data_IF_579882529698
#
_entry.id   IF_579882529698
#
_cell.length_a   1.000
_cell.length_b   1.000
_cell.length_c   1.000
_cell.angle_alpha   90.00
_cell.angle_beta   90.00
_cell.angle_gamma   90.00
#
_symmetry.space_group_name_H-M   'P 1'
#
loop_
_entity.id
_entity.type
_entity.pdbx_description
1 polymer ?
#
# COMPACT_ATOMS: atom_id res chain seq x y z
N UNK A 1 -0.26 -65.91 -23.19
CA UNK A 1 -1.44 -64.81 -23.33
C UNK A 1 -1.87 -64.71 -21.89
N UNK A 2 -1.92 -63.37 -21.03
CA UNK A 2 -1.84 -62.11 -21.57
C UNK A 2 -1.24 -61.18 -20.66
N UNK A 3 0.37 -60.67 -20.94
CA UNK A 3 1.14 -59.88 -20.15
C UNK A 3 0.65 -58.51 -20.29
N UNK A 4 -1.05 -58.57 -20.43
CA UNK A 4 -2.01 -57.05 -20.27
C UNK A 4 -2.70 -56.63 -19.22
N UNK A 5 -2.51 -57.78 -17.86
CA UNK A 5 -3.07 -57.25 -16.56
C UNK A 5 -2.18 -56.34 -16.08
N UNK A 6 -0.91 -56.19 -15.92
CA UNK A 6 -0.13 -55.49 -15.89
C UNK A 6 0.33 -53.91 -16.38
N UNK A 7 -0.05 -54.15 -17.71
CA UNK A 7 0.01 -53.08 -18.61
C UNK A 7 -1.09 -52.25 -18.37
N UNK A 8 -2.69 -52.84 -17.74
CA UNK A 8 -3.65 -52.50 -17.98
C UNK A 8 -3.35 -51.23 -16.45
N UNK A 9 -2.87 -52.14 -15.96
CA UNK A 9 -2.77 -51.17 -13.82
C UNK A 9 -1.96 -49.71 -14.75
N UNK A 10 -0.90 -49.97 -15.04
CA UNK A 10 0.04 -49.23 -15.12
C UNK A 10 -0.44 -48.11 -16.36
N UNK A 11 -1.10 -48.33 -17.22
CA UNK A 11 -2.57 -46.83 -17.95
C UNK A 11 -3.43 -46.40 -17.30
N UNK A 12 -3.87 -47.22 -16.48
CA UNK A 12 -5.16 -46.61 -15.53
C UNK A 12 -4.61 -45.25 -14.44
N UNK A 13 -3.58 -46.06 -14.03
CA UNK A 13 -2.05 -44.71 -13.07
C UNK A 13 -2.02 -43.89 -13.92
N UNK A 14 -1.71 -43.35 -15.46
CA UNK A 14 -1.18 -42.60 -16.13
C UNK A 14 -2.59 -41.46 -16.73
N UNK A 15 -3.56 -41.80 -16.43
CA UNK A 15 -4.71 -40.85 -16.65
C UNK A 15 -4.86 -39.77 -15.26
N UNK A 16 -4.79 -40.45 -14.51
CA UNK A 16 -4.67 -39.26 -12.90
C UNK A 16 -4.14 -38.91 -12.21
N UNK A 17 -2.81 -38.17 -13.26
CA UNK A 17 -1.65 -37.72 -13.04
C UNK A 17 -1.39 -36.36 -13.54
N UNK A 18 -2.38 -35.94 -14.33
CA UNK A 18 -3.05 -35.02 -15.26
C UNK A 18 -3.80 -33.96 -14.83
N UNK A 19 -4.17 -33.73 -13.61
CA UNK A 19 -4.81 -32.94 -12.47
C UNK A 19 -3.47 -31.89 -11.93
N UNK A 20 -3.01 -31.15 -12.86
CA UNK A 20 -2.07 -30.32 -12.54
C UNK A 20 -2.90 -29.28 -11.88
N UNK A 21 -2.64 -28.94 -10.49
CA UNK A 21 -2.76 -28.19 -9.45
C UNK A 21 -2.61 -26.78 -10.59
N UNK A 22 -3.35 -26.13 -11.03
CA UNK A 22 -3.95 -24.78 -11.09
C UNK A 22 -4.69 -24.45 -9.99
N UNK A 23 -4.34 -24.64 -8.53
CA UNK A 23 -4.47 -23.11 -7.32
C UNK A 23 -3.47 -22.45 -8.21
N UNK A 24 -4.04 -21.75 -8.56
CA UNK A 24 -4.00 -20.06 -8.94
C UNK A 24 -4.22 -19.57 -7.63
N UNK A 25 -3.15 -19.29 -7.49
CA UNK A 25 -3.10 -18.31 -5.86
C UNK A 25 -3.36 -17.04 -7.41
N UNK A 26 -4.99 -16.32 -7.40
CA UNK A 26 -4.44 -15.47 -8.29
C UNK A 26 -3.65 -14.56 -7.78
N UNK A 27 -2.71 -14.06 -7.66
CA UNK A 27 -1.99 -12.67 -7.63
C UNK A 27 -2.69 -11.54 -7.41
N UNK A 28 -3.79 -11.94 -6.54
CA UNK A 28 -4.61 -9.89 -6.30
C UNK A 28 -3.28 -9.19 -5.65
N UNK A 29 -3.20 -8.64 -6.43
CA UNK A 29 -2.15 -7.65 -6.31
C UNK A 29 -2.68 -6.68 -5.06
N UNK A 30 -1.83 -6.67 -3.91
CA UNK A 30 -2.06 -5.53 -3.56
C UNK A 30 -1.82 -4.78 -3.13
N UNK A 31 -0.65 -4.07 -4.20
CA UNK A 31 -0.49 -2.75 -4.63
C UNK A 31 -0.12 -2.66 -5.86
N UNK A 32 -0.61 -1.91 -6.76
CA UNK A 32 -1.06 -2.14 -8.66
C UNK A 32 -0.76 0.09 -8.58
N UNK A 33 0.67 -0.01 -8.43
CA UNK A 33 0.65 1.86 -8.70
C UNK A 33 2.05 2.00 -8.81
N UNK A 34 2.44 4.00 -8.60
CA UNK A 34 3.84 4.37 -8.25
C UNK A 34 3.61 4.61 -6.75
N UNK A 35 4.75 5.13 -6.47
CA UNK A 35 4.99 5.87 -5.05
C UNK A 35 6.45 6.36 -5.35
N UNK A 36 6.78 7.32 -4.79
CA UNK A 36 8.24 8.54 -4.25
C UNK A 36 8.01 9.07 -3.36
N UNK A 37 9.28 8.62 -2.80
CA UNK A 37 9.64 9.42 -1.17
C UNK A 37 10.72 9.79 -1.34
N UNK A 38 10.92 11.01 -0.68
CA UNK A 38 12.37 11.86 -0.77
C UNK A 38 11.98 12.83 0.39
N UNK A 39 13.07 14.40 -0.02
CA UNK A 39 13.21 15.22 1.29
C UNK A 39 12.06 16.00 1.35
N UNK A 40 11.78 16.07 -0.10
CA UNK A 40 10.12 16.66 -0.49
C UNK A 40 8.88 16.62 -0.14
N UNK A 41 9.19 15.07 0.07
CA UNK A 41 7.64 14.28 0.71
C UNK A 41 7.69 12.65 0.06
N UNK A 42 6.57 12.24 0.50
CA UNK A 42 5.65 11.25 0.19
C UNK A 42 4.17 11.21 -0.91
N UNK A 43 4.32 10.79 -2.28
CA UNK A 43 3.19 10.59 -3.00
C UNK A 43 3.13 9.47 -3.61
N UNK A 44 1.88 9.02 -4.01
CA UNK A 44 1.66 7.69 -4.31
C UNK A 44 0.49 7.97 -5.42
N UNK A 45 0.40 7.08 -6.31
CA UNK A 45 -1.10 7.02 -7.55
C UNK A 45 -0.86 5.40 -7.14
N UNK A 46 -2.53 4.98 -7.36
CA UNK A 46 -2.40 4.01 -6.97
C UNK A 46 -3.74 3.12 -8.00
N UNK A 47 -3.46 2.32 -8.52
CA UNK A 47 -5.09 1.36 -9.44
C UNK A 47 -5.60 0.63 -8.47
N UNK A 48 -4.85 0.02 -7.13
CA UNK A 48 -4.97 -0.77 -6.28
C UNK A 48 -3.96 -0.77 -5.42
N UNK A 49 -4.89 -0.02 -4.40
CA UNK A 49 -4.19 -0.71 -2.55
C UNK A 49 -4.99 -1.24 -2.06
N UNK A 50 -4.09 -1.78 -1.30
CA UNK A 50 -5.18 -3.29 -0.18
C UNK A 50 -3.98 -3.63 0.77
N UNK A 51 -2.57 -3.26 1.18
CA UNK A 51 -2.42 -2.78 2.07
C UNK A 51 -1.77 -1.83 3.04
N UNK A 52 -0.65 -1.71 3.95
CA UNK A 52 -0.04 -0.21 4.44
C UNK A 52 1.25 -0.27 3.64
N UNK A 53 1.31 1.25 3.02
CA UNK A 53 2.81 1.74 2.85
C UNK A 53 2.69 2.70 3.73
N UNK A 54 4.50 2.34 3.70
CA UNK A 54 4.68 3.48 4.72
C UNK A 54 5.91 4.22 3.95
N UNK A 55 6.81 5.62 4.78
CA UNK A 55 7.71 6.84 4.36
C UNK A 55 7.95 7.39 5.27
N UNK A 56 9.38 7.63 5.62
CA UNK A 56 9.97 8.36 6.72
C UNK A 56 10.31 9.68 6.03
N UNK A 57 9.96 10.99 6.67
CA UNK A 57 9.95 12.22 6.29
C UNK A 57 10.42 13.13 7.51
N UNK A 58 11.75 13.57 7.76
CA UNK A 58 12.67 15.07 8.00
C UNK A 58 11.89 15.95 8.05
N UNK A 59 10.90 16.44 8.74
CA UNK A 59 10.49 17.94 9.13
C UNK A 59 10.96 18.89 9.82
N UNK A 60 11.44 20.00 9.84
CA UNK A 60 11.88 21.18 10.62
C UNK A 60 10.89 21.44 11.09
N UNK A 61 11.30 22.50 12.54
CA UNK A 61 10.32 23.13 13.27
C UNK A 61 9.99 24.44 12.75
N UNK A 62 8.62 24.95 11.99
CA UNK A 62 7.72 25.82 11.36
C UNK A 62 7.76 25.37 9.52
N UNK A 63 7.90 23.89 9.42
CA UNK A 63 7.48 23.58 8.16
C UNK A 63 5.79 23.03 8.19
N UNK A 64 5.25 23.25 6.95
CA UNK A 64 3.94 22.92 6.59
C UNK A 64 3.81 21.26 6.09
N UNK A 65 3.48 20.32 6.87
CA UNK A 65 3.17 19.30 6.01
C UNK A 65 1.64 19.35 4.90
N UNK A 66 1.79 19.62 3.54
CA UNK A 66 0.70 19.59 3.06
C UNK A 66 -0.10 18.26 2.69
N UNK A 67 -1.06 18.09 3.26
CA UNK A 67 -1.72 16.79 2.50
C UNK A 67 -2.94 16.72 1.87
N UNK A 68 -2.57 15.92 0.98
CA UNK A 68 -4.36 15.87 -0.14
C UNK A 68 -4.47 14.60 -0.43
N UNK A 69 -5.57 14.15 -0.31
CA UNK A 69 -6.22 12.69 -0.46
C UNK A 69 -7.33 12.97 -2.22
N UNK A 70 -7.27 12.08 -2.98
CA UNK A 70 -7.73 12.01 -4.26
C UNK A 70 -8.22 10.85 -4.62
N UNK A 71 -8.83 9.87 -3.81
CA UNK A 71 -9.27 8.54 -4.31
C UNK A 71 -10.58 8.90 -4.92
N UNK A 72 -10.91 7.64 -5.40
CA UNK A 72 -12.27 7.35 -6.78
C UNK A 72 -12.90 6.04 -6.26
N UNK A 73 -12.23 5.18 -5.41
CA UNK A 73 -12.93 3.71 -4.99
C UNK A 73 -12.47 3.27 -3.51
N UNK A 74 -12.70 2.21 -3.28
CA UNK A 74 -12.27 2.12 -1.80
C UNK A 74 -12.19 3.09 -0.70
N UNK A 75 -11.47 2.65 0.35
CA UNK A 75 -11.61 3.84 1.43
C UNK A 75 -9.73 3.95 2.12
N UNK A 76 -9.42 5.09 2.23
CA UNK A 76 -7.98 5.05 2.60
C UNK A 76 -7.59 5.45 4.19
N UNK A 77 -6.90 5.11 5.10
CA UNK A 77 -6.72 5.61 6.42
C UNK A 77 -4.89 6.27 6.28
N UNK A 78 -4.86 6.67 6.89
CA UNK A 78 -3.57 7.74 7.38
C UNK A 78 -3.03 8.10 8.61
N UNK A 79 -2.00 7.81 9.07
CA UNK A 79 -0.89 8.19 10.04
C UNK A 79 -0.40 9.38 9.78
N UNK A 80 0.26 10.34 10.73
CA UNK A 80 1.37 10.92 10.66
C UNK A 80 1.83 11.10 12.29
N UNK A 81 3.33 10.83 12.36
CA UNK A 81 3.49 10.97 13.83
C UNK A 81 5.61 10.71 13.94
N UNK A 82 5.84 11.31 14.79
CA UNK A 82 6.90 10.34 15.48
C UNK A 82 7.45 9.56 16.24
N UNK A 83 7.89 8.14 16.40
CA UNK A 83 8.26 7.66 16.80
C UNK A 83 8.21 7.63 18.57
N UNK A 84 7.42 6.85 19.46
CA UNK A 84 7.24 7.21 20.80
C UNK A 84 5.77 8.24 21.51
N UNK A 85 6.21 8.97 19.97
CA UNK A 85 4.54 10.10 20.88
C UNK A 85 3.75 9.74 19.84
N UNK A 86 2.15 10.64 20.54
CA UNK A 86 1.29 10.70 20.00
C UNK A 86 1.53 11.06 18.15
N UNK A 87 -0.17 10.42 17.04
CA UNK A 87 0.50 10.82 16.35
C UNK A 87 -0.09 12.34 16.19
N UNK A 88 0.70 12.91 14.91
CA UNK A 88 -0.04 14.38 14.66
C UNK A 88 -0.84 14.29 14.08
N UNK A 89 -1.75 13.75 13.35
CA UNK A 89 -2.54 12.99 12.33
C UNK A 89 -3.12 11.64 12.33
N UNK A 90 -3.86 11.54 12.69
CA UNK A 90 -4.97 9.62 12.31
C UNK A 90 -6.01 10.44 11.72
N UNK A 91 -6.48 9.56 10.33
CA UNK A 91 -7.87 9.39 9.91
C UNK A 91 -7.79 8.18 9.30
N UNK A 92 -8.61 7.75 9.44
CA UNK A 92 -9.98 6.39 8.86
C UNK A 92 -10.77 6.86 8.32
N UNK A 93 -10.95 6.02 6.96
CA UNK A 93 -12.05 6.58 5.94
C UNK A 93 -11.61 7.79 5.19
N UNK A 94 -10.84 8.48 4.77
CA UNK A 94 -10.61 9.47 4.45
C UNK A 94 -11.42 9.98 3.17
N UNK A 95 -11.47 11.26 3.40
CA UNK A 95 -12.76 12.13 2.31
C UNK A 95 -11.16 12.40 1.18
N UNK A 96 -11.93 12.91 -0.17
CA UNK A 96 -11.02 13.67 -0.87
C UNK A 96 -11.10 15.09 -0.32
N UNK A 97 -9.82 15.89 -0.32
CA UNK A 97 -9.64 17.06 -0.18
C UNK A 97 -8.18 17.12 0.11
N UNK A 98 -7.71 18.75 0.58
CA UNK A 98 -6.10 19.16 0.90
C UNK A 98 -6.66 20.11 2.21
N UNK A 99 -5.29 19.62 3.00
CA UNK A 99 -5.08 20.37 4.10
C UNK A 99 -3.79 20.52 4.88
N UNK A 100 -3.33 21.12 5.71
CA UNK A 100 -1.91 21.44 5.76
C UNK A 100 -1.66 20.82 7.31
N UNK A 101 -0.91 20.58 7.83
CA UNK A 101 -0.31 20.23 9.50
C UNK A 101 0.46 21.00 9.79
N UNK A 102 0.71 21.79 10.96
CA UNK A 102 1.99 22.51 11.02
C UNK A 102 2.71 21.64 12.00
N UNK A 103 3.86 21.94 11.59
CA UNK A 103 5.36 20.91 11.84
C UNK A 103 6.06 22.04 13.63
N UNK A 104 5.57 21.31 14.92
CA UNK A 104 6.03 22.28 15.81
C UNK A 104 7.54 21.75 16.59
N UNK A 105 7.61 20.58 15.88
CA UNK A 105 9.10 20.34 16.34
C UNK A 105 10.05 19.43 15.56
N UNK A 106 10.97 19.63 14.92
CA UNK A 106 12.17 19.31 14.31
C UNK A 106 12.12 17.56 14.73
N UNK A 107 11.87 17.13 13.53
CA UNK A 107 12.19 15.71 13.80
C UNK A 107 11.92 14.26 12.15
N UNK A 108 11.69 12.88 12.05
CA UNK A 108 11.47 12.21 11.84
C UNK A 108 10.08 11.98 12.35
N UNK A 109 9.57 12.17 10.85
CA UNK A 109 7.68 11.85 10.88
C UNK A 109 7.35 10.26 10.43
N UNK A 110 6.81 9.19 10.78
CA UNK A 110 6.90 8.42 10.29
C UNK A 110 4.98 8.71 9.64
N UNK A 111 4.78 8.43 8.41
CA UNK A 111 3.89 8.28 7.60
C UNK A 111 3.19 7.22 7.15
N UNK A 112 2.21 6.60 7.49
CA UNK A 112 1.38 5.28 7.16
C UNK A 112 0.40 5.62 6.30
N UNK A 113 -0.02 5.30 5.52
CA UNK A 113 -0.86 4.80 4.26
C UNK A 113 -1.83 3.92 4.20
N UNK A 114 -2.51 3.10 4.74
CA UNK A 114 -4.01 1.54 4.42
C UNK A 114 -4.55 1.80 3.66
N UNK A 115 -4.23 1.42 2.89
CA UNK A 115 -5.77 1.06 1.51
C UNK A 115 -6.45 -0.56 1.85
N UNK A 116 -7.66 -0.25 1.00
CA UNK A 116 -8.76 -0.81 1.69
C UNK A 116 -9.55 -1.04 0.21
N UNK A 117 -9.50 -1.64 -1.28
CA UNK A 117 -9.61 -2.00 -2.01
C UNK A 117 -9.47 -0.75 -2.81
N UNK A 118 -8.61 0.36 -2.35
CA UNK A 118 -8.23 1.95 -2.79
C UNK A 118 -7.90 2.05 -4.43
N UNK A 119 -8.12 2.78 -4.77
CA UNK A 119 -7.79 3.62 -6.23
C UNK A 119 -7.66 5.42 -6.26
N UNK A 120 -6.79 6.17 -6.35
CA UNK A 120 -6.19 7.21 -6.21
C UNK A 120 -5.01 7.22 -6.25
N UNK A 121 -4.77 8.49 -5.60
CA UNK A 121 -3.57 9.17 -5.30
C UNK A 121 -3.49 9.77 -3.93
N UNK A 122 -2.22 9.89 -3.10
CA UNK A 122 -2.36 10.52 -1.94
C UNK A 122 -0.85 11.52 -1.95
N UNK A 123 -0.75 12.78 -0.96
CA UNK A 123 0.61 13.14 -1.32
C UNK A 123 0.70 14.16 0.29
N UNK A 124 2.13 13.66 0.71
CA UNK A 124 2.10 14.64 1.77
C UNK A 124 3.49 15.22 1.37
N UNK A 125 3.50 16.53 1.59
CA UNK A 125 4.72 17.60 0.74
C UNK A 125 4.76 18.49 1.68
N UNK A 126 6.38 18.39 1.53
CA UNK A 126 7.12 19.34 2.66
C UNK A 126 6.96 21.02 2.43
N UNK A 127 6.31 22.02 2.74
CA UNK A 127 6.44 23.34 2.70
C UNK A 127 7.29 24.23 3.75
N UNK A 128 8.71 24.06 3.08
CA UNK A 128 9.54 24.81 4.27
C UNK A 128 8.91 26.06 5.15
N UNK A 129 9.66 26.46 5.92
CA UNK A 129 8.92 27.77 6.95
C UNK A 129 10.07 28.86 5.81
N UNK A 130 8.72 29.95 6.21
CA UNK A 130 9.18 31.64 5.31
C UNK A 130 9.04 31.48 3.70
N UNK A 131 8.89 30.02 3.11
CA UNK A 131 7.98 30.38 1.53
C UNK A 131 6.74 31.06 1.92
#
# INVERSE_FOLDING_TARGET
MKMTFLKRFAILSLLVSLSVMLSGCGSTSVFDGSRSANEGGFQMDYAVLNREESADLYLEEGDQLEIRFAHSAGSIDASVGQEGKEPLYRGTDQKNGEFSLPISEAGTYHISVTGHQAKGSVSFTRVPAGE
#
